data_IF_985403176746
#
_entry.id   IF_985403176746
#
_cell.length_a   1.000
_cell.length_b   1.000
_cell.length_c   1.000
_cell.angle_alpha   90.00
_cell.angle_beta   90.00
_cell.angle_gamma   90.00
#
_symmetry.space_group_name_H-M   'P 1'
#
loop_
_entity.id
_entity.type
_entity.pdbx_description
1 polymer ?
#
# COMPACT_ATOMS: atom_id res chain seq x y z
N UNK A 1 -17.88 -50.38 -48.61
CA UNK A 1 -18.27 -49.39 -47.97
C UNK A 1 -17.75 -49.54 -46.30
N UNK A 2 -16.69 -48.66 -46.14
CA UNK A 2 -16.00 -48.32 -44.98
C UNK A 2 -16.10 -46.91 -44.58
N UNK A 3 -16.80 -46.49 -43.93
CA UNK A 3 -16.69 -44.96 -43.16
C UNK A 3 -15.62 -44.81 -42.68
N UNK A 4 -15.05 -44.14 -42.91
CA UNK A 4 -13.87 -43.30 -42.06
C UNK A 4 -14.49 -41.49 -41.61
N UNK A 5 -14.60 -42.08 -39.98
CA UNK A 5 -14.85 -41.05 -39.26
C UNK A 5 -14.04 -40.51 -38.71
N UNK A 6 -13.63 -38.78 -38.94
CA UNK A 6 -13.03 -37.82 -38.59
C UNK A 6 -13.09 -37.41 -37.26
N UNK A 7 -12.18 -37.92 -36.42
CA UNK A 7 -12.62 -37.04 -35.18
C UNK A 7 -11.80 -35.64 -35.17
N UNK A 8 -13.03 -34.92 -34.56
CA UNK A 8 -12.46 -33.72 -34.50
C UNK A 8 -11.58 -33.44 -33.09
N UNK A 9 -10.68 -33.06 -32.45
CA UNK A 9 -10.35 -32.55 -31.11
C UNK A 9 -10.56 -30.94 -31.21
N UNK A 10 -10.87 -30.63 -29.56
CA UNK A 10 -11.58 -29.41 -29.54
C UNK A 10 -10.19 -29.27 -28.30
N UNK A 11 -9.46 -28.24 -28.44
CA UNK A 11 -8.60 -27.79 -28.09
C UNK A 11 -9.34 -26.46 -27.07
N UNK A 12 -9.67 -27.12 -25.90
CA UNK A 12 -9.99 -26.14 -24.59
C UNK A 12 -8.78 -25.38 -24.06
N UNK A 13 -8.64 -24.01 -24.51
CA UNK A 13 -7.67 -23.55 -23.98
C UNK A 13 -8.15 -22.95 -22.69
N UNK A 14 -7.10 -23.30 -21.71
CA UNK A 14 -7.67 -23.03 -20.20
C UNK A 14 -6.92 -21.76 -20.04
N UNK A 15 -7.89 -20.62 -19.51
CA UNK A 15 -7.33 -19.49 -19.19
C UNK A 15 -7.08 -19.59 -17.91
N UNK A 16 -5.57 -19.77 -17.12
CA UNK A 16 -5.50 -19.77 -16.20
C UNK A 16 -5.71 -18.52 -15.60
N UNK A 17 -6.66 -17.97 -15.02
CA UNK A 17 -6.63 -16.91 -13.89
C UNK A 17 -5.54 -17.07 -12.76
N UNK A 18 -4.08 -16.42 -13.07
CA UNK A 18 -3.40 -15.87 -12.18
C UNK A 18 -4.01 -15.12 -10.39
N UNK A 19 -4.52 -16.21 -9.97
CA UNK A 19 -4.83 -15.77 -8.81
C UNK A 19 -3.80 -14.62 -7.90
N UNK A 20 -4.07 -13.18 -7.78
CA UNK A 20 -3.31 -12.47 -6.74
C UNK A 20 -3.04 -13.56 -5.54
N UNK A 21 -1.79 -13.57 -5.58
CA UNK A 21 -1.13 -14.48 -3.95
C UNK A 21 -1.08 -13.77 -2.98
N UNK A 22 -2.72 -13.52 -2.46
CA UNK A 22 -2.29 -13.38 -0.88
C UNK A 22 -0.98 -13.70 0.25
N UNK A 23 0.03 -12.96 0.28
CA UNK A 23 0.76 -13.66 0.98
C UNK A 23 0.32 -13.94 2.74
N UNK A 24 0.51 -14.92 3.11
CA UNK A 24 0.41 -15.37 4.32
C UNK A 24 1.27 -14.41 5.20
N UNK A 25 0.62 -13.60 6.46
CA UNK A 25 1.48 -13.01 7.36
C UNK A 25 2.47 -13.81 8.00
N UNK A 26 3.77 -13.65 7.54
CA UNK A 26 4.70 -14.46 8.70
C UNK A 26 4.56 -14.41 10.34
N UNK A 27 4.81 -15.59 10.69
CA UNK A 27 4.41 -15.80 12.15
C UNK A 27 4.59 -15.03 13.25
N UNK A 28 5.95 -13.85 13.31
CA UNK A 28 6.01 -12.80 13.51
C UNK A 28 5.45 -12.06 14.03
N UNK A 29 5.25 -11.14 12.58
CA UNK A 29 4.77 -10.58 12.25
C UNK A 29 3.17 -10.28 12.40
N UNK A 30 2.44 -11.64 12.27
CA UNK A 30 0.93 -11.85 12.77
C UNK A 30 1.00 -11.79 14.20
N UNK A 31 2.04 -12.19 15.24
CA UNK A 31 2.20 -11.87 16.35
C UNK A 31 2.18 -10.55 16.87
N UNK A 32 3.27 -9.75 16.41
CA UNK A 32 3.25 -8.46 16.23
C UNK A 32 1.65 -7.85 16.04
N UNK A 33 1.41 -8.09 14.95
CA UNK A 33 0.00 -7.17 14.60
C UNK A 33 -1.23 -7.61 15.78
N UNK A 34 -1.65 -8.49 16.15
CA UNK A 34 -2.07 -8.92 16.98
C UNK A 34 -1.62 -8.57 18.40
N UNK A 35 -0.56 -8.55 18.95
CA UNK A 35 0.06 -8.08 20.32
C UNK A 35 -0.06 -6.66 20.46
N UNK A 36 0.40 -5.81 19.37
CA UNK A 36 0.17 -4.22 19.23
C UNK A 36 -1.18 -3.39 18.89
N UNK A 37 -2.08 -4.34 18.07
CA UNK A 37 -2.99 -3.81 17.88
C UNK A 37 -3.40 -2.95 19.20
N UNK A 38 -3.66 -3.84 20.23
CA UNK A 38 -4.35 -3.44 21.71
C UNK A 38 -3.35 -3.04 22.70
N UNK A 39 -2.38 -2.10 22.27
CA UNK A 39 -1.27 -1.57 23.04
C UNK A 39 -0.92 0.28 22.59
N UNK A 40 -0.82 0.90 23.39
CA UNK A 40 -0.56 2.26 23.26
C UNK A 40 0.52 2.48 22.62
N UNK A 41 1.05 3.60 21.59
CA UNK A 41 1.99 4.19 21.44
C UNK A 41 3.10 4.43 22.04
N UNK A 42 4.37 4.19 22.45
CA UNK A 42 5.42 4.78 23.53
C UNK A 42 5.98 5.87 22.99
N UNK A 43 6.12 5.93 21.97
CA UNK A 43 7.03 6.50 21.05
C UNK A 43 6.52 7.39 19.84
N UNK A 44 5.70 7.73 20.22
CA UNK A 44 4.71 9.21 19.08
C UNK A 44 5.85 9.74 18.98
N UNK A 45 5.86 9.85 16.74
CA UNK A 45 6.36 10.96 16.59
C UNK A 45 5.89 12.15 16.22
N UNK A 46 4.76 11.97 15.54
CA UNK A 46 3.53 12.97 15.23
C UNK A 46 2.39 12.31 15.84
N UNK A 47 1.80 13.31 16.10
CA UNK A 47 0.07 12.94 17.01
C UNK A 47 -1.10 14.12 16.69
N UNK A 48 -2.08 13.38 16.03
CA UNK A 48 -3.71 14.49 15.79
C UNK A 48 -4.16 14.41 14.26
N UNK A 49 -4.07 13.26 13.94
CA UNK A 49 -4.49 12.84 12.59
C UNK A 49 -5.54 12.41 12.54
N UNK A 50 -6.38 12.09 11.11
CA UNK A 50 -7.36 11.81 10.96
C UNK A 50 -7.61 10.92 9.66
N UNK A 51 -8.25 9.87 9.61
CA UNK A 51 -8.53 9.08 8.92
C UNK A 51 -9.42 9.39 7.96
N UNK A 52 -10.05 10.74 7.55
CA UNK A 52 -10.49 10.70 6.56
C UNK A 52 -12.52 10.40 6.79
N UNK A 53 -12.61 9.64 7.97
CA UNK A 53 -14.33 8.75 7.95
C UNK A 53 -14.80 10.14 8.94
N UNK A 54 -13.82 10.74 10.38
CA UNK A 54 -14.27 11.88 11.22
C UNK A 54 -13.68 13.03 10.99
N UNK A 55 -14.08 13.96 10.78
CA UNK A 55 -13.13 15.36 10.34
C UNK A 55 -12.96 15.75 12.11
N UNK A 56 -13.29 14.84 12.96
CA UNK A 56 -13.00 15.11 14.55
C UNK A 56 -12.41 14.48 15.38
N UNK A 57 -12.25 13.43 14.65
CA UNK A 57 -11.44 11.92 15.39
C UNK A 57 -10.18 12.16 14.72
N UNK A 58 -9.46 13.06 16.07
CA UNK A 58 -7.81 13.54 15.64
C UNK A 58 -7.12 12.40 16.27
N UNK A 59 -7.20 11.32 16.04
CA UNK A 59 -6.78 10.10 17.30
C UNK A 59 -5.45 9.32 16.45
N UNK A 60 -5.29 9.40 15.18
CA UNK A 60 -4.35 8.82 14.57
C UNK A 60 -3.07 9.43 14.93
N UNK A 61 -1.83 8.79 15.10
CA UNK A 61 -0.52 8.70 15.41
C UNK A 61 0.52 8.34 14.56
N UNK A 62 1.47 8.84 14.30
CA UNK A 62 2.71 7.98 13.65
C UNK A 62 3.40 7.52 14.83
N UNK A 63 3.86 6.52 14.60
CA UNK A 63 4.68 5.86 15.87
C UNK A 63 6.17 4.72 15.55
N UNK A 64 6.99 4.96 16.71
CA UNK A 64 8.13 4.75 16.31
C UNK A 64 8.74 3.32 17.17
N UNK A 65 7.14 2.85 17.79
CA UNK A 65 7.85 1.49 18.94
C UNK A 65 7.53 0.05 18.42
N UNK A 66 7.21 -0.41 17.24
CA UNK A 66 7.66 -1.47 16.61
C UNK A 66 9.10 -1.98 16.61
N UNK A 67 10.07 -0.84 15.80
CA UNK A 67 11.75 -1.41 15.70
C UNK A 67 11.99 -0.04 15.85
N UNK A 68 13.35 -0.05 16.10
CA UNK A 68 14.04 1.01 15.90
C UNK A 68 14.35 1.72 14.41
N UNK A 69 13.74 0.89 13.32
CA UNK A 69 13.77 1.09 12.21
C UNK A 69 12.54 1.25 11.10
N UNK A 70 11.70 1.26 12.38
CA UNK A 70 10.09 2.10 11.64
C UNK A 70 8.92 2.82 11.75
N UNK A 71 8.50 3.10 11.45
CA UNK A 71 7.53 3.90 11.43
C UNK A 71 5.93 3.23 11.25
N UNK A 72 4.83 3.82 11.81
CA UNK A 72 3.70 3.16 11.31
C UNK A 72 2.62 3.59 12.36
N UNK A 73 1.83 3.11 11.53
CA UNK A 73 -0.13 4.47 11.45
C UNK A 73 -0.64 3.67 12.91
N UNK A 74 -1.06 4.19 13.35
CA UNK A 74 -1.70 3.49 15.03
C UNK A 74 -2.76 4.90 15.72
N UNK A 75 -3.94 4.22 16.29
CA UNK A 75 -4.75 5.17 17.32
C UNK A 75 -4.55 4.46 18.51
N UNK A 76 -4.41 4.95 19.62
CA UNK A 76 -4.19 4.34 21.07
C UNK A 76 -5.20 4.12 21.61
N UNK A 77 -6.95 5.09 20.82
CA UNK A 77 -8.29 4.81 21.58
C UNK A 77 -9.17 3.74 21.46
N UNK A 78 -10.03 3.05 22.61
CA UNK A 78 -10.89 2.12 21.90
C UNK A 78 -10.27 1.11 22.28
N UNK A 79 -9.16 1.06 22.94
CA UNK A 79 -7.89 -0.15 23.50
C UNK A 79 -7.17 -0.47 21.79
N UNK A 80 -6.87 0.16 21.34
CA UNK A 80 -5.99 0.24 20.33
C UNK A 80 -6.34 0.21 18.66
N UNK A 81 -6.80 0.58 17.88
CA UNK A 81 -6.88 0.24 15.90
C UNK A 81 -5.32 1.12 14.99
N UNK A 82 -5.66 0.23 13.60
CA UNK A 82 -4.26 0.55 12.85
C UNK A 82 -5.58 1.56 12.46
N UNK A 83 -5.34 1.84 10.69
CA UNK A 83 -5.93 3.07 10.15
C UNK A 83 -7.16 2.66 9.10
N UNK A 84 -7.65 3.09 8.20
CA UNK A 84 -8.75 2.51 7.06
C UNK A 84 -7.92 2.36 6.11
N UNK A 85 -8.21 2.24 4.93
CA UNK A 85 -7.89 2.49 3.55
C UNK A 85 -8.56 3.28 2.70
N UNK A 86 -8.65 4.63 2.40
CA UNK A 86 -9.36 5.65 1.96
C UNK A 86 -7.81 5.27 0.02
N UNK A 87 -8.72 5.77 -1.09
CA UNK A 87 -8.44 6.10 -1.90
C UNK A 87 -7.26 6.70 -2.76
N UNK A 88 -6.35 6.46 -2.80
CA UNK A 88 -5.70 7.59 -3.83
C UNK A 88 -5.46 7.19 -5.19
N UNK A 89 -5.96 7.92 -6.25
CA UNK A 89 -6.11 7.52 -7.49
C UNK A 89 -4.56 9.14 -8.15
N UNK A 90 -3.81 9.68 -7.39
CA UNK A 90 -2.74 10.51 -7.66
C UNK A 90 -1.96 10.06 -8.30
N UNK A 91 -1.67 10.90 -9.98
CA UNK A 91 -0.59 10.25 -11.11
C UNK A 91 -1.00 10.28 -12.22
N UNK A 92 0.46 9.38 -12.95
CA UNK A 92 -0.12 8.55 -13.99
C UNK A 92 -1.51 8.14 -14.41
N UNK A 93 -2.04 8.17 -15.72
CA UNK A 93 -3.17 7.76 -15.73
C UNK A 93 -4.37 7.95 -14.44
N UNK A 94 -4.70 9.20 -14.09
CA UNK A 94 -5.29 9.57 -12.56
C UNK A 94 -6.59 8.97 -12.58
N UNK A 95 -7.27 9.07 -13.70
CA UNK A 95 -9.44 9.30 -14.09
C UNK A 95 -9.40 7.89 -14.79
N UNK A 96 -8.41 6.75 -14.54
CA UNK A 96 -7.83 5.43 -15.34
C UNK A 96 -8.95 4.44 -14.79
N UNK A 97 -9.66 3.42 -15.20
CA UNK A 97 -10.17 2.08 -14.40
C UNK A 97 -11.20 2.44 -13.79
N UNK A 98 -10.90 2.13 -12.32
CA UNK A 98 -12.16 2.19 -11.07
C UNK A 98 -11.57 3.75 -10.44
N UNK A 99 -10.94 4.41 -11.09
CA UNK A 99 -10.44 5.89 -10.20
C UNK A 99 -11.84 6.26 -10.55
N UNK A 100 -12.26 6.52 -11.88
CA UNK A 100 -13.38 7.50 -11.93
C UNK A 100 -13.09 8.90 -12.40
N UNK A 101 -13.96 9.55 -12.05
CA UNK A 101 -14.00 11.13 -11.92
C UNK A 101 -14.62 11.78 -10.41
N UNK A 102 -13.21 11.83 -9.87
CA UNK A 102 -12.97 12.51 -8.39
C UNK A 102 -12.67 14.26 -8.90
N UNK A 103 -13.19 15.11 -7.85
CA UNK A 103 -11.70 16.35 -8.21
C UNK A 103 -11.37 16.38 -7.03
N UNK A 104 -11.14 15.80 -6.27
CA UNK A 104 -9.59 15.59 -5.19
C UNK A 104 -8.69 15.12 -6.01
N UNK A 105 -8.50 14.62 -6.56
CA UNK A 105 -7.36 13.54 -7.53
C UNK A 105 -6.55 14.48 -8.50
N UNK A 106 -5.63 14.50 -8.50
CA UNK A 106 -4.09 14.75 -8.81
C UNK A 106 -3.77 14.15 -10.44
N UNK A 107 -3.23 15.07 -11.22
CA UNK A 107 -2.41 14.59 -12.45
C UNK A 107 -1.19 14.45 -12.09
N UNK A 108 -0.76 13.87 -10.67
CA UNK A 108 0.58 13.79 -10.40
C UNK A 108 0.82 13.45 -8.98
N UNK A 109 1.46 12.37 -8.77
CA UNK A 109 1.98 12.28 -7.14
C UNK A 109 3.43 12.96 -6.19
N UNK A 110 3.74 13.32 -5.16
CA UNK A 110 4.52 13.84 -4.19
C UNK A 110 5.83 13.70 -4.91
N UNK A 111 6.24 12.44 -5.57
CA UNK A 111 7.45 11.76 -5.73
C UNK A 111 7.48 11.60 -7.84
N UNK A 112 6.51 12.32 -8.35
CA UNK A 112 6.59 12.42 -10.06
C UNK A 112 8.20 12.71 -10.40
N UNK A 113 8.67 13.92 -9.95
CA UNK A 113 10.04 14.70 -10.06
C UNK A 113 11.04 12.89 -9.90
N UNK A 114 11.04 12.52 -8.82
CA UNK A 114 11.90 11.90 -8.45
C UNK A 114 11.73 10.58 -9.34
N UNK A 115 10.85 9.86 -9.88
CA UNK A 115 10.22 8.73 -10.79
C UNK A 115 10.81 9.02 -12.17
N UNK A 116 10.22 10.14 -12.71
CA UNK A 116 11.09 10.99 -13.71
C UNK A 116 12.35 11.06 -14.09
N UNK A 117 13.02 11.27 -12.80
CA UNK A 117 14.45 11.91 -13.24
C UNK A 117 15.33 10.30 -12.76
N UNK A 118 15.06 9.28 -12.20
CA UNK A 118 15.42 8.54 -11.22
C UNK A 118 15.28 6.72 -12.41
N UNK A 119 13.99 6.73 -12.92
CA UNK A 119 13.06 5.57 -13.05
C UNK A 119 13.18 5.76 -14.67
N UNK A 120 12.50 6.51 -15.34
CA UNK A 120 11.93 7.18 -16.30
C UNK A 120 10.59 7.02 -16.47
N UNK A 121 9.64 6.74 -15.98
CA UNK A 121 8.18 6.73 -16.00
C UNK A 121 7.85 8.38 -15.63
N UNK A 122 6.63 8.56 -16.38
CA UNK A 122 5.94 9.97 -16.14
C UNK A 122 5.72 10.27 -14.79
N UNK A 123 5.38 9.32 -14.09
CA UNK A 123 4.81 9.48 -12.50
C UNK A 123 4.47 7.93 -12.55
N UNK A 124 4.13 7.26 -11.36
CA UNK A 124 3.76 6.45 -10.14
C UNK A 124 1.93 5.90 -11.23
N UNK A 125 1.65 4.80 -11.14
CA UNK A 125 -0.18 4.66 -11.96
C UNK A 125 -1.00 4.02 -10.91
N UNK A 126 -1.44 4.93 -10.04
CA UNK A 126 -2.18 4.50 -8.99
C UNK A 126 -3.11 2.97 -9.48
N UNK A 127 -3.56 2.65 -10.76
CA UNK A 127 -4.19 1.24 -10.85
C UNK A 127 -2.79 0.71 -11.18
N UNK A 128 -1.59 0.63 -11.27
CA UNK A 128 -0.38 -0.16 -11.58
C UNK A 128 0.43 -0.89 -10.19
N UNK A 129 0.92 0.52 -9.54
CA UNK A 129 1.92 0.84 -8.77
C UNK A 129 0.78 1.12 -7.22
N UNK A 130 1.03 -0.48 -6.22
CA UNK A 130 0.84 -0.14 -5.16
C UNK A 130 1.74 0.86 -4.31
N UNK A 131 1.17 1.26 -3.70
CA UNK A 131 1.84 2.84 -3.17
C UNK A 131 0.73 3.40 -1.90
N UNK A 132 1.29 3.67 -0.58
CA UNK A 132 0.63 3.94 0.25
C UNK A 132 0.85 5.79 0.58
N UNK A 133 -0.11 6.49 0.76
CA UNK A 133 0.39 8.03 0.87
C UNK A 133 0.52 8.05 2.11
N UNK A 134 1.28 8.39 2.54
CA UNK A 134 2.37 8.19 3.97
C UNK A 134 3.22 9.88 4.71
N UNK A 135 2.88 10.07 5.24
CA UNK A 135 3.23 11.55 6.08
C UNK A 135 2.06 12.25 5.32
N UNK A 136 1.80 13.94 5.73
CA UNK A 136 1.27 15.08 5.08
C UNK A 136 1.80 16.24 5.62
N UNK A 137 1.45 17.41 5.08
CA UNK A 137 1.57 18.79 5.52
C UNK A 137 2.39 18.90 6.56
N UNK A 138 1.02 18.22 7.67
CA UNK A 138 1.56 18.82 9.13
C UNK A 138 3.00 17.60 9.42
N UNK A 139 3.26 16.26 9.14
CA UNK A 139 4.21 15.25 9.40
C UNK A 139 4.85 15.22 8.06
N UNK A 140 6.28 15.44 8.21
CA UNK A 140 7.24 14.57 6.79
C UNK A 140 7.76 13.71 7.70
N UNK A 141 7.80 12.34 6.99
CA UNK A 141 8.52 10.84 7.56
C UNK A 141 10.21 11.29 7.17
N UNK A 142 10.49 11.79 6.41
CA UNK A 142 12.03 12.10 6.43
C UNK A 142 12.67 12.41 7.67
N UNK A 143 11.81 13.42 8.59
CA UNK A 143 12.59 14.32 9.28
C UNK A 143 12.96 13.04 10.25
N UNK A 144 11.98 11.98 10.18
CA UNK A 144 12.73 10.72 11.18
C UNK A 144 13.67 9.36 10.51
N UNK A 145 13.75 9.83 9.28
CA UNK A 145 14.77 8.70 8.44
C UNK A 145 14.34 8.13 7.59
N UNK A 146 12.97 8.48 7.11
CA UNK A 146 12.61 7.49 6.15
C UNK A 146 12.75 8.24 4.82
N UNK A 147 12.90 7.68 3.73
CA UNK A 147 13.36 8.10 2.62
C UNK A 147 12.04 8.06 1.61
N UNK A 148 12.10 8.80 0.59
CA UNK A 148 11.06 8.77 -0.59
C UNK A 148 11.02 7.26 -1.29
N UNK A 149 9.60 6.86 -1.61
CA UNK A 149 9.89 5.81 -2.31
C UNK A 149 10.42 4.20 -1.39
N UNK A 150 10.69 4.88 -0.44
CA UNK A 150 10.60 3.42 0.76
C UNK A 150 9.42 2.48 0.80
N UNK A 151 10.09 1.13 0.55
CA UNK A 151 9.20 0.28 0.51
C UNK A 151 8.12 0.27 2.00
N UNK A 152 6.78 -0.30 1.50
CA UNK A 152 5.92 0.33 2.46
C UNK A 152 5.47 -1.91 2.88
N UNK A 153 5.19 -2.04 4.02
CA UNK A 153 4.63 -3.32 4.49
C UNK A 153 3.10 -2.83 5.17
N UNK A 154 1.83 -3.36 4.30
CA UNK A 154 1.09 -3.45 4.66
C UNK A 154 0.22 -4.30 4.96
N UNK A 155 -0.61 -4.75 6.07
CA UNK A 155 -0.96 -5.79 6.69
C UNK A 155 -2.97 -5.24 6.76
N UNK A 156 -3.86 -6.23 5.52
CA UNK A 156 -5.21 -5.79 5.65
C UNK A 156 -5.65 -6.93 5.10
N UNK A 157 -6.97 -7.51 5.33
CA UNK A 157 -7.21 -8.77 4.49
C UNK A 157 -6.76 -10.03 5.18
N UNK A 158 -6.47 -10.27 6.39
CA UNK A 158 -5.52 -10.68 7.03
C UNK A 158 -3.98 -11.24 6.15
N UNK A 159 -3.99 -10.71 5.48
CA UNK A 159 -2.49 -10.70 4.63
C UNK A 159 -1.51 -9.71 4.78
N UNK A 160 -0.53 -10.14 3.81
CA UNK A 160 0.57 -8.86 4.06
C UNK A 160 0.66 -9.02 2.47
N UNK A 161 0.98 -7.53 2.29
CA UNK A 161 1.47 -6.86 0.80
C UNK A 161 2.07 -5.83 0.96
N UNK A 162 3.15 -5.84 -0.08
CA UNK A 162 4.30 -4.90 -0.35
C UNK A 162 3.92 -3.75 -1.09
N UNK A 163 4.08 -2.19 -1.15
CA UNK A 163 4.07 -1.27 -1.50
C UNK A 163 5.09 -0.14 -1.66
N UNK A 164 5.10 0.57 -2.10
CA UNK A 164 6.32 1.69 -1.51
C UNK A 164 5.15 3.44 -0.87
N UNK A 165 6.18 4.12 -0.49
CA UNK A 165 5.94 5.33 0.32
C UNK A 165 5.86 6.23 -1.50
N UNK A 166 4.33 6.31 -1.51
CA UNK A 166 4.79 6.84 -3.04
C UNK A 166 3.98 8.07 -3.24
N UNK A 167 3.37 8.43 -1.92
CA UNK A 167 2.49 9.95 -2.02
C UNK A 167 2.62 10.66 -0.69
N UNK A 168 1.95 11.37 -0.43
CA UNK A 168 1.71 12.48 1.23
C UNK A 168 0.63 13.14 1.08
N UNK A 169 -0.26 13.58 2.00
CA UNK A 169 -2.02 13.97 2.35
C UNK A 169 -1.51 15.44 2.39
N UNK A 170 -2.51 16.13 1.75
CA UNK A 170 -2.87 17.41 2.18
C UNK A 170 -3.34 17.50 4.02
N UNK A 171 -3.12 18.72 4.27
CA UNK A 171 -3.49 18.85 5.65
C UNK A 171 -2.81 17.73 6.83
N UNK A 172 -3.74 17.03 7.50
CA UNK A 172 -3.62 15.98 8.50
C UNK A 172 -4.12 14.58 8.67
N UNK A 173 -4.71 14.41 7.62
CA UNK A 173 -5.20 12.90 6.96
C UNK A 173 -4.10 12.21 6.36
N UNK A 174 -4.50 10.60 7.03
CA UNK A 174 -3.91 9.32 6.83
C UNK A 174 -4.94 8.40 6.49
N UNK A 175 -4.48 7.09 5.89
CA UNK A 175 -5.00 6.05 5.86
C UNK A 175 -5.00 6.03 4.40
N UNK A 176 -4.62 6.57 3.58
CA UNK A 176 -5.08 6.49 2.05
C UNK A 176 -3.96 5.99 1.18
N UNK A 177 -4.59 4.95 -0.06
CA UNK A 177 -2.99 4.01 -0.36
C UNK A 177 -4.24 4.00 -2.03
N UNK A 178 -2.96 3.60 -2.69
CA UNK A 178 -3.11 3.52 -4.43
C UNK A 178 -4.68 2.53 -4.34
N UNK A 179 -5.05 2.58 -5.41
CA UNK A 179 -6.36 1.90 -5.74
C UNK A 179 -5.54 0.39 -6.40
N UNK A 180 -4.62 0.46 -7.02
CA UNK A 180 -3.89 -0.80 -6.77
C UNK A 180 -3.80 -1.61 -5.50
N UNK A 181 -3.31 -1.19 -4.67
CA UNK A 181 -3.22 -1.84 -3.14
C UNK A 181 -4.30 -2.23 -2.30
N UNK A 182 -5.41 -0.88 -2.59
CA UNK A 182 -6.44 -2.04 -2.23
C UNK A 182 -7.38 -2.56 -2.87
N UNK A 183 -7.34 -2.64 -4.25
CA UNK A 183 -7.54 -4.03 -4.58
C UNK A 183 -7.14 -5.36 -4.25
N UNK A 184 -5.45 -5.24 -4.35
CA UNK A 184 -4.69 -6.26 -3.35
C UNK A 184 -5.76 -6.90 -1.63
N UNK A 185 -5.78 -5.61 -1.15
CA UNK A 185 -6.34 -5.83 0.13
C UNK A 185 -7.55 -6.58 0.52
N UNK A 186 -8.42 -5.94 -0.16
CA UNK A 186 -9.66 -5.95 -0.26
C UNK A 186 -10.71 -6.35 -2.01
N UNK A 187 -10.29 -7.90 -2.16
CA UNK A 187 -10.72 -7.73 -3.71
C UNK A 187 -12.27 -8.65 -3.45
N UNK A 188 -12.85 -7.63 -4.45
CA UNK A 188 -14.25 -7.83 -4.61
C UNK A 188 -15.29 -6.88 -3.28
N UNK A 189 -14.70 -6.44 -2.64
CA UNK A 189 -15.10 -5.10 -1.93
C UNK A 189 -15.79 -3.56 -2.94
N UNK A 190 -15.39 -4.06 -4.64
CA UNK A 190 -16.10 -2.83 -5.07
C UNK A 190 -15.27 -1.55 -5.27
N UNK A 191 -14.06 -1.66 -4.93
CA UNK A 191 -13.04 -0.60 -4.61
C UNK A 191 -12.82 0.35 -6.08
N UNK A 192 -13.32 1.57 -5.53
CA UNK A 192 -13.51 2.78 -6.47
C UNK A 192 -12.52 4.32 -5.80
N UNK A 193 -12.48 5.14 -6.75
CA UNK A 193 -11.75 6.44 -5.99
C UNK A 193 -12.47 7.05 -4.88
N UNK A 194 -14.62 7.02 -4.88
CA UNK A 194 -14.82 6.87 -3.78
C UNK A 194 -14.98 6.16 -3.16
N UNK A 195 -14.47 4.84 -3.19
CA UNK A 195 -15.16 3.45 -2.08
C UNK A 195 -14.01 3.02 -1.52
N UNK A 196 -13.60 3.07 -0.77
CA UNK A 196 -12.29 2.91 0.51
C UNK A 196 -12.85 1.49 1.15
N UNK A 197 -11.91 1.58 2.00
CA UNK A 197 -12.49 0.04 3.20
C UNK A 197 -12.58 1.54 5.08
N UNK A 198 -13.47 1.44 5.26
CA UNK A 198 -13.90 2.16 6.47
C UNK A 198 -13.23 1.97 7.81
N UNK A 199 -12.90 0.43 7.67
CA UNK A 199 -12.46 -0.43 8.61
C UNK A 199 -10.81 -0.37 9.65
N UNK A 200 -10.71 0.52 10.49
CA UNK A 200 -9.91 0.78 11.39
C UNK A 200 -8.99 -0.72 11.59
N UNK A 201 -8.41 -1.31 10.88
CA UNK A 201 -7.35 -2.61 11.27
C UNK A 201 -6.85 -3.04 9.74
N UNK A 202 -6.25 -1.82 9.09
CA UNK A 202 -5.27 -1.94 7.85
C UNK A 202 -3.78 -1.28 9.05
N UNK A 203 -2.98 -2.33 9.05
CA UNK A 203 -1.73 -1.55 9.54
C UNK A 203 -0.69 -0.99 8.49
N UNK A 204 -0.04 -0.15 8.43
CA UNK A 204 0.66 0.59 7.62
C UNK A 204 2.20 0.69 8.34
N UNK A 205 3.23 -0.10 7.76
CA UNK A 205 5.04 0.00 7.95
C UNK A 205 5.62 0.69 6.91
N UNK A 206 6.07 1.69 7.59
CA UNK A 206 7.15 2.36 6.72
C UNK A 206 8.56 2.23 7.29
N UNK A 207 9.91 1.88 6.39
CA UNK A 207 10.85 1.56 6.98
C UNK A 207 12.03 2.93 6.68
N UNK A 208 12.96 2.96 7.72
CA UNK A 208 13.94 4.12 7.66
C UNK A 208 15.32 3.98 7.19
N UNK A 209 16.00 4.75 7.02
CA UNK A 209 17.24 4.14 5.92
C UNK A 209 17.00 4.44 4.23
N UNK A 210 18.68 4.26 3.87
CA UNK A 210 18.02 4.22 2.04
C UNK A 210 18.06 2.87 1.81
N UNK A 211 18.22 2.48 2.99
CA UNK A 211 18.48 0.80 2.43
C UNK A 211 16.80 0.75 2.00
N UNK A 212 15.48 0.58 2.96
CA UNK A 212 14.20 -0.14 2.59
C UNK A 212 13.91 1.16 1.11
N UNK A 213 14.59 1.46 0.18
CA UNK A 213 14.47 1.98 -1.25
C UNK A 213 14.82 1.50 -2.24
N UNK A 214 13.71 0.25 -3.02
CA UNK A 214 14.38 -0.39 -3.80
C UNK A 214 14.80 -0.10 -4.93
N UNK A 215 14.75 1.33 -5.10
CA UNK A 215 16.31 1.47 -6.21
C UNK A 215 15.91 1.02 -7.82
N UNK A 216 16.76 1.28 -8.62
CA UNK A 216 16.45 0.49 -10.19
C UNK A 216 16.05 -1.47 -9.93
N UNK A 217 15.78 -1.60 -8.65
CA UNK A 217 15.31 -3.14 -8.69
C UNK A 217 13.76 -3.46 -9.04
N UNK A 218 13.34 -2.34 -8.12
CA UNK A 218 11.60 -2.83 -8.68
C UNK A 218 11.66 -2.42 -9.96
N UNK A 219 10.44 -2.94 -10.52
CA UNK A 219 9.84 -3.06 -11.65
C UNK A 219 9.08 -1.64 -11.96
N UNK A 220 9.58 -0.69 -12.32
CA UNK A 220 8.70 0.60 -12.58
C UNK A 220 8.03 0.90 -13.81
N UNK A 221 8.23 -0.14 -14.64
CA UNK A 221 7.18 0.00 -15.96
C UNK A 221 6.66 -1.62 -15.74
N UNK A 222 5.96 -1.97 -14.75
CA UNK A 222 5.38 -3.26 -14.49
C UNK A 222 4.11 -3.00 -15.46
N UNK A 223 3.68 -4.54 -16.33
CA UNK A 223 2.47 -3.81 -17.04
C UNK A 223 1.01 -4.25 -15.69
N UNK A 224 1.23 -5.16 -14.77
CA UNK A 224 0.36 -4.92 -13.72
C UNK A 224 0.56 -5.05 -12.15
N UNK A 225 0.00 -4.87 -10.95
CA UNK A 225 -0.30 -4.48 -9.86
C UNK A 225 0.68 -5.75 -9.24
N UNK A 226 0.58 -6.82 -9.95
CA UNK A 226 1.22 -7.89 -9.47
C UNK A 226 2.72 -8.07 -9.64
N UNK A 227 3.26 -8.09 -11.26
CA UNK A 227 4.75 -7.56 -11.23
C UNK A 227 5.30 -6.69 -10.67
N UNK A 228 4.44 -5.37 -10.30
CA UNK A 228 5.24 -4.56 -9.35
C UNK A 228 6.15 -4.93 -8.04
N UNK A 229 4.88 -5.49 -7.17
CA UNK A 229 4.75 -6.33 -5.90
C UNK A 229 5.94 -7.07 -5.83
N UNK A 230 5.87 -8.11 -6.50
CA UNK A 230 6.88 -9.19 -7.03
C UNK A 230 8.11 -8.53 -6.87
N UNK A 231 8.71 -7.53 -7.63
CA UNK A 231 9.86 -6.97 -7.92
C UNK A 231 10.55 -6.12 -6.80
N UNK A 232 9.53 -5.46 -5.67
CA UNK A 232 10.03 -5.60 -4.69
C UNK A 232 10.10 -6.43 -3.27
N UNK A 233 8.89 -7.49 -3.37
CA UNK A 233 8.61 -8.00 -2.17
C UNK A 233 9.84 -8.49 -1.59
N UNK A 234 11.07 -8.97 -2.45
CA UNK A 234 12.43 -9.55 -1.81
C UNK A 234 13.12 -8.71 -0.57
N UNK A 235 12.86 -7.48 -1.02
CA UNK A 235 13.38 -6.01 -0.34
C UNK A 235 12.20 -6.41 1.09
N UNK A 236 11.00 -6.68 0.73
CA UNK A 236 9.56 -6.01 1.89
C UNK A 236 9.79 -7.71 3.14
N UNK A 237 10.33 -8.34 2.26
CA UNK A 237 10.31 -9.98 3.42
C UNK A 237 11.85 -9.43 4.05
N UNK A 238 12.71 -8.82 4.08
CA UNK A 238 14.24 -8.63 4.42
C UNK A 238 13.59 -7.73 5.59
N UNK A 239 13.25 -6.50 5.03
CA UNK A 239 12.80 -5.08 5.96
C UNK A 239 11.17 -5.88 7.40
N UNK A 240 10.77 -6.56 6.89
CA UNK A 240 9.73 -7.50 7.81
C UNK A 240 10.84 -7.96 9.06
N UNK A 241 11.87 -8.84 8.27
CA UNK A 241 12.24 -9.43 9.25
C UNK A 241 13.31 -8.93 10.23
N UNK A 242 13.59 -7.56 10.14
CA UNK A 242 14.05 -6.31 10.99
C UNK A 242 12.59 -6.25 12.43
N UNK A 243 11.59 -6.65 12.04
CA UNK A 243 10.54 -6.04 13.26
C UNK A 243 10.79 -7.10 14.14
N UNK A 244 11.59 -7.72 14.49
CA UNK A 244 11.50 -9.22 14.95
C UNK A 244 12.81 -8.95 15.89
#
# INVERSE_FOLDING_TARGET
MHLLTTLLLSTTTTITTLLATAYSIPPPLSALYNKHKSKPCLHPLATGFHDGQNPTDSTFTYCSDLSNKSIFLHSPTLGGRYDNMDIDCDGANAHGGNCGYDESIQDQTSFKDLVVSQYGIPDLDANIHPYVVFGNTDYDPQRDGMWPLSVMVVVCGNQLFYGIWGDTAGGSWTGEASIALAKLCFPGDGVSGDNGHVGDDVLYIGFVGREAVPGGRANWKAGSTWEFEESIRGLGERLVATLT
#
